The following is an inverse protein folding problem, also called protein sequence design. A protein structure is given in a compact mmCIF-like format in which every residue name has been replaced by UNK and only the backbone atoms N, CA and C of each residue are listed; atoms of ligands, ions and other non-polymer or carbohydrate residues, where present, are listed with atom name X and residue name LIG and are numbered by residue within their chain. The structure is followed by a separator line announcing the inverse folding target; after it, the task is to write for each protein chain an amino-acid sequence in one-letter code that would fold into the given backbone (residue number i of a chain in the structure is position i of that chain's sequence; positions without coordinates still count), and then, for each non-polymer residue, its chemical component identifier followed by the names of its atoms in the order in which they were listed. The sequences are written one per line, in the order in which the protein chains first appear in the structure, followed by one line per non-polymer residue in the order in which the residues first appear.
data_IF_547236596992
#
_entry.id   IF_547236596992
#
_cell.length_a   1.000
_cell.length_b   1.000
_cell.length_c   1.000
_cell.angle_alpha   90.00
_cell.angle_beta   90.00
_cell.angle_gamma   90.00
#
_symmetry.space_group_name_H-M   'P 1'
#
loop_
_entity.id
_entity.type
_entity.pdbx_description
1 polymer ?
#
# COMPACT_ATOMS: atom_id res chain seq x y z
N UNK A 1 3.14 -0.82 11.84
CA UNK A 1 2.17 -1.98 11.55
C UNK A 1 2.63 -2.45 10.09
N UNK A 2 2.14 -2.10 8.74
CA UNK A 2 2.10 -2.55 7.15
C UNK A 2 4.00 -3.01 7.21
N UNK A 3 4.52 -1.68 8.00
CA UNK A 3 5.71 -1.58 7.39
C UNK A 3 6.56 -2.58 8.41
N UNK A 4 6.51 -3.20 9.28
CA UNK A 4 6.76 -4.09 10.27
C UNK A 4 6.30 -5.47 9.73
N UNK A 5 5.21 -5.80 9.43
CA UNK A 5 4.99 -7.13 8.85
C UNK A 5 5.19 -7.17 6.68
N UNK A 6 5.40 -6.29 6.19
CA UNK A 6 6.47 -6.32 4.91
C UNK A 6 8.04 -6.87 5.77
N UNK A 7 8.66 -5.89 6.36
CA UNK A 7 10.10 -5.98 6.81
C UNK A 7 10.17 -7.41 7.23
N UNK A 8 9.28 -8.05 8.38
CA UNK A 8 9.37 -9.13 8.46
C UNK A 8 9.42 -10.64 7.27
N UNK A 9 8.95 -10.13 6.32
CA UNK A 9 8.58 -10.69 4.86
C UNK A 9 9.56 -10.60 3.92
N UNK A 10 11.08 -9.91 4.56
CA UNK A 10 12.40 -9.23 3.64
C UNK A 10 11.09 -8.04 2.44
N UNK A 11 10.56 -7.67 2.66
CA UNK A 11 10.13 -6.38 1.31
C UNK A 11 10.09 -5.21 2.34
N UNK A 12 10.38 -4.00 1.96
CA UNK A 12 10.62 -2.64 2.08
C UNK A 12 9.18 -2.05 1.10
N UNK A 13 8.09 -1.83 2.06
CA UNK A 13 6.99 -1.59 1.20
C UNK A 13 7.30 -0.02 2.13
N UNK A 14 7.08 1.12 0.76
CA UNK A 14 7.08 2.70 1.09
C UNK A 14 5.86 2.89 1.46
N UNK A 15 5.37 3.62 2.25
CA UNK A 15 3.93 4.51 1.85
C UNK A 15 4.04 5.30 1.44
N UNK A 16 3.59 5.04 -0.05
CA UNK A 16 3.34 5.96 -1.40
C UNK A 16 2.25 6.58 -1.81
N UNK A 17 2.28 7.60 -2.20
CA UNK A 17 1.81 8.46 -2.22
C UNK A 17 0.03 7.82 -2.53
N UNK A 18 -0.02 6.65 -3.56
CA UNK A 18 -1.19 6.71 -4.12
C UNK A 18 -1.61 5.80 -2.68
N UNK A 19 -1.32 5.19 -1.89
CA UNK A 19 -1.47 4.60 -0.31
C UNK A 19 -2.62 5.87 0.20
N UNK A 20 -1.40 6.78 0.48
CA UNK A 20 -2.03 7.49 1.42
C UNK A 20 -3.12 8.35 0.53
N UNK A 21 -3.33 8.72 -0.62
CA UNK A 21 -4.74 9.39 -1.24
C UNK A 21 -5.65 8.64 -0.80
N UNK A 22 -5.71 6.73 -0.99
CA UNK A 22 -6.37 5.83 -0.61
C UNK A 22 -7.17 5.96 0.75
N UNK A 23 -6.16 5.87 1.42
CA UNK A 23 -6.80 6.51 2.81
C UNK A 23 -7.74 7.19 3.17
N UNK A 24 -7.09 8.77 2.69
CA UNK A 24 -7.95 9.80 2.66
C UNK A 24 -8.76 10.11 2.63
N UNK A 25 -9.08 9.09 0.97
CA UNK A 25 -10.41 9.24 0.23
C UNK A 25 -11.49 8.23 1.20
N UNK A 26 -11.17 7.33 1.26
CA UNK A 26 -12.09 6.45 2.34
C UNK A 26 -12.15 6.59 3.89
N UNK A 27 -10.71 7.65 4.32
CA UNK A 27 -11.35 7.97 5.72
C UNK A 27 -10.77 6.76 6.39
N UNK A 28 -9.84 5.76 5.67
CA UNK A 28 -9.65 4.57 6.50
C UNK A 28 -8.34 4.64 7.30
N UNK A 29 -7.89 4.21 8.38
CA UNK A 29 -6.90 3.99 9.55
C UNK A 29 -5.86 2.67 8.43
N UNK A 30 -4.74 2.87 8.65
CA UNK A 30 -3.65 2.04 8.08
C UNK A 30 -4.28 0.50 8.55
N UNK A 31 -4.69 0.59 10.05
CA UNK A 31 -4.51 -0.70 10.58
C UNK A 31 -5.97 -1.65 9.64
N UNK A 32 -7.13 -0.37 9.14
CA UNK A 32 -8.50 -0.63 8.49
C UNK A 32 -8.23 -2.02 7.88
N UNK A 33 -7.08 -1.09 6.87
CA UNK A 33 -7.15 -2.12 5.27
C UNK A 33 -6.10 -3.14 5.31
N UNK A 34 -7.26 -4.64 4.66
CA UNK A 34 -6.22 -5.81 4.79
C UNK A 34 -5.40 -6.09 3.99
N UNK A 35 -3.90 -6.83 4.22
CA UNK A 35 -2.79 -6.64 3.94
C UNK A 35 -2.91 -7.23 2.66
N UNK A 36 -3.52 -7.71 1.88
CA UNK A 36 -3.81 -8.15 0.66
C UNK A 36 -4.14 -6.98 -0.28
N UNK A 37 -5.35 -5.73 0.42
CA UNK A 37 -5.55 -4.82 -0.27
C UNK A 37 -4.32 -3.90 -0.31
N UNK A 38 -3.51 -3.83 0.44
CA UNK A 38 -2.41 -2.88 0.55
C UNK A 38 -1.20 -3.44 -0.58
N UNK A 39 -1.43 -5.23 -0.74
CA UNK A 39 -0.31 -5.45 -1.55
C UNK A 39 -0.69 -4.92 -2.97
N UNK A 40 -2.32 -5.44 -3.45
CA UNK A 40 -3.15 -5.19 -4.76
C UNK A 40 -2.92 -3.51 -4.74
N UNK A 41 -2.68 -2.40 -4.38
CA UNK A 41 -2.17 -1.24 -4.35
C UNK A 41 -1.06 -0.76 -4.88
N UNK A 42 0.04 -1.24 -4.37
CA UNK A 42 1.26 -1.59 -4.78
C UNK A 42 1.16 -2.01 -6.02
N UNK A 43 0.87 -3.12 -6.30
CA UNK A 43 0.49 -4.10 -7.72
C UNK A 43 0.38 -3.02 -8.73
N UNK A 44 -0.98 -2.44 -8.44
CA UNK A 44 -1.56 -0.90 -9.26
C UNK A 44 -1.07 -0.20 -9.75
N UNK A 45 -0.14 0.81 -8.68
CA UNK A 45 0.96 1.82 -9.15
C UNK A 45 1.47 1.19 -9.84
N UNK A 46 2.25 0.05 -9.49
CA UNK A 46 3.62 -0.38 -10.19
C UNK A 46 3.17 -0.55 -11.49
N UNK A 47 2.21 -0.86 -12.20
CA UNK A 47 1.40 -1.32 -13.43
C UNK A 47 1.19 -0.12 -13.90
N UNK A 48 0.36 0.78 -12.99
CA UNK A 48 -0.12 2.13 -14.06
C UNK A 48 1.12 3.11 -14.05
N UNK A 49 2.28 3.14 -13.28
CA UNK A 49 3.62 3.58 -14.15
C UNK A 49 4.38 2.77 -14.82
N UNK A 50 4.21 1.87 -15.48
CA UNK A 50 4.87 0.94 -16.08
C UNK A 50 3.42 1.05 -17.44
N UNK A 51 2.37 1.57 -17.51
CA UNK A 51 1.85 1.88 -18.56
C UNK A 51 1.58 3.38 -18.95
N UNK A 52 1.57 4.24 -18.15
CA UNK A 52 1.76 5.74 -18.72
C UNK A 52 0.57 6.60 -18.29
#
# INVERSE_FOLDING_TARGET
MYEMAFRNLGFKMPFIDLVIVVFRHLRLAPSQLHLNSLAFLRAFEITADHLG
#
